data_IF_439745385581
#
_entry.id   IF_439745385581
#
_cell.length_a   1.000
_cell.length_b   1.000
_cell.length_c   1.000
_cell.angle_alpha   90.00
_cell.angle_beta   90.00
_cell.angle_gamma   90.00
#
_symmetry.space_group_name_H-M   'P 1'
#
loop_
_entity.id
_entity.type
_entity.pdbx_description
1 polymer ?
#
# COMPACT_ATOMS: atom_id res chain seq x y z
N UNK A 1 13.93 1.94 -16.74
CA UNK A 1 12.77 1.28 -16.72
C UNK A 1 12.02 1.34 -14.71
N UNK A 2 11.52 1.99 -14.20
CA UNK A 2 11.20 1.63 -12.99
C UNK A 2 10.26 0.51 -12.79
N UNK A 3 10.23 -0.29 -12.00
CA UNK A 3 9.72 -1.65 -11.80
C UNK A 3 8.56 -1.33 -10.83
N UNK A 4 7.33 -1.56 -10.75
CA UNK A 4 6.55 -1.46 -9.42
C UNK A 4 5.61 -2.99 -9.10
N UNK A 5 5.69 -2.86 -8.33
CA UNK A 5 5.44 -4.54 -7.60
C UNK A 5 4.26 -4.43 -6.73
N UNK A 6 2.70 -4.57 -6.49
CA UNK A 6 1.94 -4.88 -5.58
C UNK A 6 1.82 -5.78 -5.04
N UNK A 7 2.29 -5.59 -3.36
CA UNK A 7 1.91 -7.20 -2.63
C UNK A 7 0.43 -6.61 -1.70
N UNK A 8 -0.75 -7.68 -2.90
CA UNK A 8 -2.14 -7.74 -1.52
C UNK A 8 -1.98 -9.07 -0.50
N UNK A 9 -2.98 -9.06 0.08
CA UNK A 9 -2.80 -10.39 1.10
C UNK A 9 -4.37 -10.54 1.56
N UNK A 10 -4.32 -11.78 1.62
CA UNK A 10 -5.45 -12.13 1.78
C UNK A 10 -6.45 -12.19 3.90
N UNK A 11 -5.15 -11.63 4.27
CA UNK A 11 -5.61 -10.95 4.93
C UNK A 11 -4.89 -9.14 5.69
N UNK A 12 -5.13 -8.68 6.51
CA UNK A 12 -4.60 -7.14 7.00
C UNK A 12 -3.41 -8.07 7.17
N UNK A 13 -3.35 -8.99 8.15
CA UNK A 13 -1.81 -9.40 8.53
C UNK A 13 -1.12 -10.79 8.56
N UNK A 14 -1.20 -10.70 6.87
CA UNK A 14 -0.74 -12.53 6.60
C UNK A 14 0.73 -11.84 6.09
N UNK A 15 1.22 -10.73 7.06
CA UNK A 15 3.06 -10.78 6.95
C UNK A 15 3.14 -9.78 5.71
N UNK A 16 2.57 -9.13 5.19
CA UNK A 16 3.00 -8.52 3.77
C UNK A 16 3.77 -6.95 4.09
N UNK A 17 3.58 -6.65 5.37
CA UNK A 17 4.75 -5.45 5.64
C UNK A 17 6.16 -5.94 6.00
N UNK A 18 6.42 -7.62 6.86
CA UNK A 18 7.33 -8.02 7.04
C UNK A 18 8.01 -8.29 5.32
N UNK A 19 7.36 -8.63 4.75
CA UNK A 19 7.74 -9.47 2.94
C UNK A 19 7.80 -7.96 2.25
N UNK A 20 7.47 -7.18 2.22
CA UNK A 20 7.89 -5.52 1.74
C UNK A 20 9.05 -5.52 2.20
N UNK A 21 9.35 -5.24 3.77
CA UNK A 21 10.71 -4.92 4.49
C UNK A 21 11.54 -5.99 3.89
N UNK A 22 11.22 -7.47 3.88
CA UNK A 22 12.59 -7.93 3.33
C UNK A 22 13.00 -7.79 1.92
N UNK A 23 11.81 -7.73 1.24
CA UNK A 23 12.59 -7.86 0.11
C UNK A 23 13.27 -5.85 -0.32
N UNK A 24 12.92 -5.17 0.27
CA UNK A 24 13.40 -4.16 0.23
C UNK A 24 15.47 -4.15 0.90
N UNK A 25 15.19 -4.99 1.69
CA UNK A 25 16.96 -5.22 2.18
C UNK A 25 17.38 -6.15 1.52
N UNK A 26 16.81 -7.40 0.59
CA UNK A 26 17.62 -8.07 -0.28
C UNK A 26 17.74 -7.27 -1.23
N UNK A 27 17.33 -6.29 -2.36
CA UNK A 27 17.47 -5.45 -3.16
C UNK A 27 18.64 -4.23 -2.92
N UNK A 28 18.53 -4.06 -1.62
CA UNK A 28 19.42 -3.03 -1.18
C UNK A 28 20.43 -3.62 -0.74
N UNK A 29 20.18 -4.91 -0.53
CA UNK A 29 22.07 -5.64 -0.26
C UNK A 29 22.44 -6.01 -1.41
N UNK A 30 21.74 -6.40 -3.17
CA UNK A 30 21.71 -6.60 -4.22
C UNK A 30 22.32 -5.01 -4.79
N UNK A 31 22.86 -4.50 -4.28
CA UNK A 31 22.94 -2.85 -4.59
C UNK A 31 21.79 -1.77 -5.70
N UNK A 32 20.58 -2.66 -5.62
CA UNK A 32 19.71 -1.88 -6.47
C UNK A 32 18.86 -0.86 -5.58
N UNK A 33 18.14 0.01 -6.26
CA UNK A 33 17.71 0.92 -5.31
C UNK A 33 16.14 0.82 -5.10
N UNK A 34 15.39 0.58 -3.98
CA UNK A 34 13.73 0.66 -3.56
C UNK A 34 13.37 1.64 -2.57
N UNK A 35 12.27 1.43 -3.13
CA UNK A 35 11.12 2.51 -1.94
C UNK A 35 9.80 1.99 -1.50
N UNK A 36 9.44 1.54 -0.46
CA UNK A 36 8.24 1.56 0.31
C UNK A 36 7.15 2.32 -0.40
N UNK A 37 5.59 1.80 -0.60
CA UNK A 37 4.57 2.66 -0.47
C UNK A 37 3.41 2.20 -0.16
N UNK A 38 2.26 3.01 0.64
CA UNK A 38 1.36 2.31 1.02
C UNK A 38 0.60 3.78 0.81
N UNK A 39 -0.70 4.23 0.16
CA UNK A 39 -0.95 5.28 -0.38
C UNK A 39 -1.96 5.34 1.12
N UNK A 40 -2.95 4.29 1.70
CA UNK A 40 -2.80 4.68 3.08
C UNK A 40 -2.88 3.49 4.03
N UNK A 41 -2.33 4.27 5.13
CA UNK A 41 -2.17 3.30 6.01
C UNK A 41 -3.28 3.80 7.29
N UNK A 42 -3.74 2.41 8.02
CA UNK A 42 -4.74 2.42 9.28
C UNK A 42 -4.00 1.85 10.36
N UNK A 43 -3.27 2.59 11.18
CA UNK A 43 -2.02 2.08 11.99
C UNK A 43 -2.18 2.87 13.57
N UNK A 44 -2.21 2.75 15.17
CA UNK A 44 -1.95 3.40 15.60
C UNK A 44 -1.11 4.12 16.13
N UNK A 45 -0.09 2.78 15.67
CA UNK A 45 1.33 3.01 15.59
C UNK A 45 2.09 3.68 14.88
N UNK A 46 2.58 4.83 15.20
CA UNK A 46 3.09 5.80 14.05
C UNK A 46 4.87 6.12 14.65
N UNK A 47 5.54 6.79 13.63
CA UNK A 47 6.66 7.41 14.52
C UNK A 47 6.98 8.74 13.75
N UNK A 48 7.87 9.54 14.28
CA UNK A 48 8.38 10.36 13.90
C UNK A 48 9.45 10.47 12.68
N UNK A 49 9.24 11.08 11.64
CA UNK A 49 10.62 10.80 10.28
C UNK A 49 11.66 12.11 10.78
N UNK A 50 13.25 12.46 10.18
CA UNK A 50 13.95 13.13 10.46
C UNK A 50 13.63 14.54 10.27
N UNK A 51 12.54 15.29 9.50
CA UNK A 51 11.58 16.40 9.15
C UNK A 51 10.84 16.77 9.73
N UNK A 52 10.44 15.88 11.10
CA UNK A 52 9.59 16.09 12.29
C UNK A 52 8.21 15.65 11.79
N UNK A 53 8.04 14.82 10.71
CA UNK A 53 6.67 14.76 10.60
C UNK A 53 6.10 13.34 11.07
N UNK A 54 5.10 12.71 11.10
CA UNK A 54 4.64 12.00 11.08
C UNK A 54 4.26 10.30 10.52
N UNK A 55 5.02 9.09 10.33
CA UNK A 55 4.63 7.96 9.23
C UNK A 55 4.42 7.09 10.04
N UNK A 56 3.25 5.98 9.81
CA UNK A 56 3.30 4.66 10.39
C UNK A 56 4.79 4.06 10.02
N UNK A 57 4.70 3.37 11.71
CA UNK A 57 6.09 2.74 12.13
C UNK A 57 6.50 1.38 10.45
N UNK A 58 5.42 1.00 10.25
CA UNK A 58 5.61 0.02 9.47
C UNK A 58 6.32 0.56 8.01
N UNK A 59 5.60 1.48 7.92
CA UNK A 59 6.51 2.18 6.46
C UNK A 59 8.18 3.40 6.87
N UNK A 60 8.00 3.51 7.97
CA UNK A 60 9.45 3.41 8.38
C UNK A 60 10.18 2.31 8.66
N UNK A 61 10.24 1.37 8.88
CA UNK A 61 10.70 0.45 9.27
C UNK A 61 11.30 -0.37 7.73
N UNK A 62 10.24 -0.10 6.48
CA UNK A 62 10.56 -0.60 5.10
C UNK A 62 11.65 0.25 4.68
N UNK A 63 11.44 1.66 4.77
CA UNK A 63 12.63 2.88 4.66
C UNK A 63 13.89 2.58 4.42
N UNK A 64 13.82 2.25 6.26
CA UNK A 64 15.25 1.31 6.60
C UNK A 64 15.47 0.38 6.28
N UNK A 65 14.63 -0.67 5.69
CA UNK A 65 15.17 -1.71 5.31
C UNK A 65 15.93 -1.64 3.75
N UNK A 66 15.01 -0.57 3.11
CA UNK A 66 15.85 0.01 2.03
C UNK A 66 16.33 0.67 1.56
N UNK A 67 17.44 1.34 2.91
CA UNK A 67 18.52 1.63 2.83
C UNK A 67 18.07 3.26 2.49
N UNK A 68 17.23 4.01 2.78
CA UNK A 68 16.76 5.18 2.44
C UNK A 68 15.97 5.76 3.62
N UNK A 69 16.28 7.24 3.67
CA UNK A 69 15.29 8.25 4.85
C UNK A 69 13.82 7.47 4.55
N UNK A 70 13.26 7.96 6.25
CA UNK A 70 11.85 7.63 5.99
C UNK A 70 11.33 9.18 5.67
N UNK A 71 10.39 9.03 4.32
CA UNK A 71 9.49 10.37 3.64
C UNK A 71 7.94 9.63 3.91
N UNK A 72 7.00 10.78 4.34
CA UNK A 72 5.49 10.76 4.38
C UNK A 72 5.14 10.43 2.96
N UNK A 73 6.02 10.62 1.66
CA UNK A 73 5.06 10.46 0.63
C UNK A 73 5.19 8.60 0.74
N UNK A 74 5.49 8.43 1.09
CA UNK A 74 5.87 6.99 0.80
C UNK A 74 4.88 5.94 2.16
N UNK A 75 4.29 7.07 2.66
CA UNK A 75 2.53 6.81 3.61
C UNK A 75 1.72 8.20 3.53
N UNK A 76 1.29 8.64 2.37
CA UNK A 76 0.74 9.90 2.43
C UNK A 76 -0.76 10.49 3.21
N UNK A 77 -1.16 8.92 3.47
CA UNK A 77 -2.01 9.26 4.73
C UNK A 77 -2.01 7.97 5.58
N UNK A 78 -2.32 8.67 7.13
CA UNK A 78 -2.82 7.64 7.69
C UNK A 78 -3.29 7.91 8.64
N UNK A 79 -4.09 7.17 8.69
CA UNK A 79 -5.98 6.83 9.69
C UNK A 79 -5.51 6.25 11.03
N UNK A 80 -5.61 6.92 12.36
CA UNK A 80 -5.29 6.63 13.36
C UNK A 80 -7.25 6.39 14.27
N UNK A 81 -7.65 4.75 14.12
CA UNK A 81 -8.86 5.21 15.15
C UNK A 81 -8.96 5.27 16.08
N UNK A 82 -9.91 6.62 16.19
CA UNK A 82 -10.00 6.89 17.75
C UNK A 82 -10.90 6.23 18.63
N UNK A 83 -12.04 5.86 18.03
CA UNK A 83 -12.99 4.90 18.02
C UNK A 83 -13.90 4.56 16.61
N UNK A 84 -14.83 3.58 17.00
CA UNK A 84 -15.31 2.58 15.84
C UNK A 84 -16.38 3.46 15.05
N UNK A 85 -16.42 4.95 14.83
CA UNK A 85 -17.20 6.18 13.91
C UNK A 85 -15.81 7.07 13.55
N UNK A 86 -14.69 7.25 14.53
CA UNK A 86 -14.06 8.68 14.50
C UNK A 86 -12.40 7.56 14.17
N UNK A 87 -12.01 8.28 13.36
CA UNK A 87 -10.25 8.44 12.98
C UNK A 87 -9.69 10.10 12.82
N UNK A 88 -8.59 9.99 13.52
CA UNK A 88 -7.59 11.09 13.13
C UNK A 88 -7.20 10.95 11.87
N UNK A 89 -6.94 11.89 11.16
CA UNK A 89 -6.42 11.85 9.83
C UNK A 89 -5.41 12.46 9.95
N UNK A 90 -3.83 11.71 9.49
CA UNK A 90 -2.24 12.49 9.35
C UNK A 90 -2.76 12.54 7.70
N UNK A 91 -2.05 13.49 7.20
CA UNK A 91 -2.22 13.92 5.79
C UNK A 91 -0.60 14.39 5.64
N UNK A 92 0.62 13.70 4.65
CA UNK A 92 1.78 14.07 4.13
C UNK A 92 2.50 14.20 5.61
N UNK A 93 2.19 13.50 7.01
CA UNK A 93 3.03 13.98 7.90
C UNK A 93 2.26 14.80 8.93
N UNK A 94 1.28 15.51 9.13
CA UNK A 94 0.37 16.67 9.50
C UNK A 94 -0.82 16.39 9.45
N UNK A 95 -1.25 16.21 10.83
CA UNK A 95 -2.74 16.12 11.69
C UNK A 95 -3.37 16.97 10.92
N UNK A 96 -4.29 16.39 10.12
CA UNK A 96 -5.64 17.60 9.20
C UNK A 96 -6.88 17.55 10.22
N UNK A 97 -6.81 17.42 11.40
CA UNK A 97 -7.64 17.38 12.21
C UNK A 97 -9.20 16.55 12.47
N UNK A 98 -9.82 16.81 13.55
CA UNK A 98 -10.50 15.82 14.02
C UNK A 98 -11.98 16.14 13.75
N UNK A 99 -11.98 16.05 12.28
CA UNK A 99 -13.72 16.41 11.80
C UNK A 99 -14.29 15.40 11.45
N UNK A 100 -15.44 15.12 11.35
CA UNK A 100 -16.30 14.26 10.74
C UNK A 100 -15.99 13.29 9.80
N UNK A 101 -15.53 11.64 10.42
CA UNK A 101 -15.25 10.53 9.66
C UNK A 101 -15.76 10.23 7.95
N UNK A 102 -16.43 10.98 7.64
CA UNK A 102 -17.37 10.67 6.38
C UNK A 102 -17.07 11.51 5.42
N UNK A 103 -17.12 12.19 5.03
CA UNK A 103 -17.73 13.50 3.98
C UNK A 103 -16.00 13.94 3.14
N UNK A 104 -15.14 13.88 3.91
CA UNK A 104 -13.85 14.98 3.40
C UNK A 104 -13.03 13.54 3.07
N UNK A 105 -12.63 12.40 3.75
CA UNK A 105 -11.67 11.41 3.87
C UNK A 105 -11.75 10.91 2.11
N UNK A 106 -12.84 11.01 1.28
CA UNK A 106 -13.24 10.37 -0.27
C UNK A 106 -12.08 11.24 -1.06
N UNK A 107 -12.53 12.36 -1.07
CA UNK A 107 -11.86 13.87 -2.02
C UNK A 107 -10.51 13.71 -1.76
N UNK A 108 -10.45 14.38 -0.33
CA UNK A 108 -9.23 14.71 0.29
C UNK A 108 -7.55 14.04 0.21
N UNK A 109 -8.21 12.52 0.61
CA UNK A 109 -7.44 11.50 0.32
C UNK A 109 -7.01 11.29 -0.67
N UNK A 110 -7.81 10.85 -1.93
CA UNK A 110 -7.82 10.89 -3.02
C UNK A 110 -6.43 11.90 -3.71
N UNK A 111 -6.89 13.16 -3.47
CA UNK A 111 -5.96 14.30 -3.67
C UNK A 111 -4.79 13.70 -3.49
N UNK A 112 -4.55 13.80 -2.01
CA UNK A 112 -3.15 13.46 -1.47
C UNK A 112 -2.47 12.42 -1.89
N UNK A 113 -3.30 10.90 -2.33
CA UNK A 113 -2.37 10.05 -2.58
C UNK A 113 -2.13 9.91 -3.98
N UNK A 114 -2.85 10.48 -4.85
CA UNK A 114 -2.74 10.45 -5.80
C UNK A 114 -1.49 11.75 -6.57
N UNK A 115 -1.56 12.76 -5.71
CA UNK A 115 -0.41 13.93 -5.42
C UNK A 115 0.90 13.34 -5.46
N UNK A 116 0.96 12.67 -4.17
CA UNK A 116 2.08 11.90 -3.37
C UNK A 116 2.71 10.50 -4.62
N UNK A 117 1.87 9.93 -5.37
CA UNK A 117 2.10 9.19 -5.99
C UNK A 117 2.57 10.32 -7.48
N UNK A 118 2.03 11.66 -8.07
CA UNK A 118 2.66 12.04 -8.99
C UNK A 118 4.05 12.54 -8.44
N UNK A 119 4.39 12.93 -7.33
CA UNK A 119 5.41 13.78 -6.95
C UNK A 119 6.65 12.65 -6.50
N UNK A 120 6.13 11.28 -6.25
CA UNK A 120 7.34 10.53 -6.67
C UNK A 120 7.81 9.94 -7.66
N UNK A 121 7.17 10.52 -8.74
CA UNK A 121 7.90 10.30 -10.70
C UNK A 121 9.10 10.61 -10.36
N UNK A 122 9.94 11.53 -9.86
CA UNK A 122 11.15 12.19 -9.94
C UNK A 122 11.95 10.71 -9.12
N UNK A 123 11.26 10.28 -8.18
CA UNK A 123 12.35 9.11 -7.07
C UNK A 123 12.37 8.00 -8.23
N UNK A 124 10.69 7.73 -8.65
CA UNK A 124 10.81 6.26 -9.85
C UNK A 124 11.97 6.68 -10.53
N UNK A 125 12.13 7.61 -11.30
CA UNK A 125 13.24 7.58 -12.27
C UNK A 125 14.52 7.05 -11.97
N UNK A 126 14.68 7.14 -10.72
CA UNK A 126 16.15 6.78 -9.99
C UNK A 126 16.01 5.59 -8.78
N UNK A 127 15.10 4.75 -8.83
CA UNK A 127 14.53 3.78 -8.23
C UNK A 127 14.06 2.80 -9.13
N UNK A 128 14.77 1.57 -8.81
CA UNK A 128 14.30 0.31 -9.54
C UNK A 128 13.00 -0.47 -9.07
N UNK A 129 12.90 -0.95 -7.68
CA UNK A 129 11.40 -1.34 -7.43
C UNK A 129 11.02 -0.62 -6.39
N UNK A 130 9.40 -0.38 -6.68
CA UNK A 130 8.20 -0.27 -6.00
C UNK A 130 7.44 -0.93 -5.22
N UNK A 131 7.34 -1.26 -4.00
CA UNK A 131 6.90 -2.14 -3.16
C UNK A 131 5.25 -1.60 -2.43
N UNK A 132 3.88 -1.56 -3.23
CA UNK A 132 2.99 -1.32 -2.60
C UNK A 132 2.70 -1.83 -1.78
N UNK A 133 1.94 -2.12 -0.40
CA UNK A 133 1.21 -3.01 0.55
C UNK A 133 -0.64 -2.62 0.11
N UNK A 134 -1.34 -3.48 -0.50
CA UNK A 134 -2.60 -3.33 -0.32
C UNK A 134 -2.98 -4.25 0.16
N UNK A 135 -4.78 -3.89 0.79
CA UNK A 135 -5.40 -5.12 1.64
C UNK A 135 -6.82 -5.41 0.48
N UNK A 136 -6.29 -6.95 0.49
CA UNK A 136 -7.50 -7.25 -0.43
C UNK A 136 -9.21 -7.31 0.44
N UNK A 137 -9.63 -6.42 0.80
CA UNK A 137 -10.57 -6.54 1.48
C UNK A 137 -11.84 -7.07 0.70
N UNK A 138 -13.22 -7.86 1.10
CA UNK A 138 -13.66 -8.37 0.92
C UNK A 138 -14.81 -7.12 0.25
N UNK A 139 -15.17 -6.13 1.41
CA UNK A 139 -16.04 -5.15 1.46
C UNK A 139 -16.21 -4.03 0.28
N UNK A 140 -15.12 -3.71 -0.73
CA UNK A 140 -15.07 -2.34 -1.41
C UNK A 140 -15.31 -2.53 -3.45
N UNK A 141 -16.33 -3.48 -3.31
CA UNK A 141 -16.82 -3.60 -5.26
C UNK A 141 -17.86 -2.54 -5.16
N UNK A 142 -18.00 -1.70 -4.01
CA UNK A 142 -18.90 -0.43 -4.07
C UNK A 142 -17.93 1.21 -3.79
N UNK A 143 -16.62 0.52 -3.97
CA UNK A 143 -15.26 1.94 -3.86
C UNK A 143 -14.62 1.58 -4.82
N UNK A 144 -14.79 1.33 -6.12
CA UNK A 144 -14.47 0.80 -6.78
C UNK A 144 -13.48 2.09 -8.05
N UNK A 145 -14.88 3.05 -7.95
CA UNK A 145 -14.95 4.47 -8.48
C UNK A 145 -14.03 5.40 -7.67
N UNK A 146 -13.50 4.84 -6.52
CA UNK A 146 -13.46 5.11 -4.66
C UNK A 146 -11.95 4.74 -4.32
N UNK A 147 -11.50 3.74 -5.04
CA UNK A 147 -10.27 2.66 -4.12
C UNK A 147 -8.81 3.59 -4.95
N UNK A 148 -8.36 4.18 -3.59
CA UNK A 148 -6.84 4.50 -3.90
C UNK A 148 -5.95 3.68 -2.91
N UNK A 149 -6.37 2.49 -2.66
CA UNK A 149 -5.50 1.38 -1.59
C UNK A 149 -4.78 0.37 -2.11
N UNK A 150 -6.10 -0.13 -3.42
CA UNK A 150 -6.00 -1.28 -3.64
C UNK A 150 -6.02 -1.75 -4.96
N UNK A 151 -6.83 -2.31 -6.28
CA UNK A 151 -6.71 -2.34 -7.30
C UNK A 151 -6.88 -1.10 -7.81
N UNK A 152 -7.19 0.34 -7.75
CA UNK A 152 -7.59 1.14 -8.56
C UNK A 152 -5.93 2.04 -8.31
N UNK A 153 -4.85 1.83 -7.36
CA UNK A 153 -4.05 1.86 -7.35
C UNK A 153 -2.74 1.37 -8.26
N UNK A 154 -3.00 0.19 -8.58
CA UNK A 154 -2.28 -1.12 -9.38
C UNK A 154 -2.18 -0.53 -10.68
N UNK A 155 -3.72 0.02 -10.88
CA UNK A 155 -3.65 0.46 -12.69
C UNK A 155 -3.05 1.43 -12.77
N UNK A 156 -3.71 2.89 -11.66
CA UNK A 156 -2.52 3.93 -11.75
C UNK A 156 -1.30 3.75 -11.80
N UNK A 157 -0.36 2.97 -11.33
CA UNK A 157 0.44 2.39 -11.24
C UNK A 157 1.05 1.34 -12.54
N UNK A 158 0.07 0.97 -13.56
CA UNK A 158 0.51 -0.03 -14.21
C UNK A 158 1.59 -0.95 -13.87
N UNK A 159 1.15 -1.52 -12.50
CA UNK A 159 2.05 -2.39 -11.88
C UNK A 159 1.32 -4.07 -11.35
N UNK A 160 2.49 -5.27 -11.91
CA UNK A 160 1.96 -6.43 -11.44
C UNK A 160 1.54 -6.35 -10.01
N UNK A 161 0.49 -7.35 -9.60
CA UNK A 161 0.01 -7.21 -8.13
C UNK A 161 0.31 -9.04 -7.79
N UNK A 162 1.32 -9.35 -6.98
CA UNK A 162 1.50 -10.27 -5.97
C UNK A 162 0.50 -10.62 -5.06
N UNK A 163 0.04 -11.84 -5.21
CA UNK A 163 -1.43 -12.10 -3.88
C UNK A 163 -0.52 -12.74 -2.91
N UNK A 164 -0.48 -12.29 -1.75
CA UNK A 164 0.44 -13.15 -0.57
C UNK A 164 -0.90 -13.98 0.46
N UNK A 165 -0.69 -15.19 0.61
CA UNK A 165 -1.18 -15.90 1.29
C UNK A 165 -1.08 -16.63 2.36
N UNK A 166 -1.60 -16.52 3.57
CA UNK A 166 -1.18 -17.42 4.78
C UNK A 166 -1.87 -18.50 4.63
N UNK A 167 -1.17 -19.87 4.99
CA UNK A 167 -1.72 -21.40 5.13
C UNK A 167 -2.19 -21.64 6.05
N UNK A 168 -2.00 -21.02 7.58
CA UNK A 168 -1.98 -21.83 9.03
C UNK A 168 -3.42 -21.07 8.92
N UNK A 169 -3.67 -19.25 8.26
CA UNK A 169 -5.36 -19.17 8.48
C UNK A 169 -6.16 -19.60 7.38
N UNK A 170 -5.70 -20.67 6.41
CA UNK A 170 -7.22 -21.05 5.68
C UNK A 170 -6.85 -20.42 4.58
N UNK A 171 -5.98 -19.74 3.87
CA UNK A 171 -5.60 -18.72 2.95
C UNK A 171 -5.51 -19.28 1.92
N UNK A 172 -4.79 -20.51 1.56
CA UNK A 172 -4.57 -21.25 0.30
C UNK A 172 -5.30 -21.98 -0.54
N UNK A 173 -6.73 -22.82 0.22
CA UNK A 173 -7.82 -23.02 -1.20
C UNK A 173 -8.86 -22.43 -0.88
N UNK A 174 -8.93 -21.66 0.18
CA UNK A 174 -10.71 -21.56 0.24
C UNK A 174 -10.74 -20.10 0.16
N UNK A 175 -10.09 -19.48 0.28
CA UNK A 175 -9.90 -17.55 0.25
C UNK A 175 -9.01 -17.33 -1.27
N UNK A 176 -8.29 -18.59 -1.16
CA UNK A 176 -7.43 -17.76 -2.79
C UNK A 176 -8.45 -17.29 -3.73
N UNK A 177 -9.13 -18.69 -4.06
CA UNK A 177 -10.65 -18.99 -5.14
C UNK A 177 -11.48 -17.75 -5.35
N UNK A 178 -11.74 -17.44 -4.14
CA UNK A 178 -13.07 -16.17 -3.99
C UNK A 178 -12.21 -14.70 -4.03
N UNK A 179 -10.95 -14.82 -3.84
CA UNK A 179 -10.67 -13.84 -3.67
C UNK A 179 -9.74 -13.51 -5.07
N UNK A 180 -9.20 -14.34 -5.62
CA UNK A 180 -8.64 -14.46 -6.86
C UNK A 180 -9.83 -13.93 -8.16
N UNK A 181 -11.00 -14.48 -8.13
CA UNK A 181 -11.86 -14.29 -8.59
C UNK A 181 -12.68 -12.53 -8.70
N UNK A 182 -12.49 -12.12 -7.30
CA UNK A 182 -12.53 -10.67 -6.74
C UNK A 182 -11.39 -9.66 -7.37
N UNK A 183 -9.71 -10.43 -7.36
CA UNK A 183 -8.60 -8.97 -7.94
C UNK A 183 -9.73 -9.45 -9.60
N UNK A 184 -9.65 -10.20 -10.03
CA UNK A 184 -10.26 -10.48 -11.48
C UNK A 184 -11.80 -9.83 -11.70
N UNK A 185 -12.10 -9.53 -11.25
CA UNK A 185 -13.76 -9.20 -11.21
C UNK A 185 -13.17 -7.61 -11.00
N UNK A 186 -12.48 -7.11 -10.32
CA UNK A 186 -11.92 -5.37 -9.81
C UNK A 186 -11.24 -4.64 -11.12
N UNK A 187 -10.63 -5.58 -11.58
CA UNK A 187 -10.00 -5.19 -12.75
C UNK A 187 -10.35 -5.06 -14.33
N UNK A 188 -11.63 -5.22 -14.46
CA UNK A 188 -12.14 -5.58 -15.75
C UNK A 188 -11.68 -6.23 -16.71
N UNK A 189 -11.76 -6.38 -17.85
CA UNK A 189 -11.41 -7.59 -19.34
C UNK A 189 -10.56 -6.27 -19.76
N UNK A 190 -9.45 -6.59 -19.92
CA UNK A 190 -8.19 -6.30 -20.74
C UNK A 190 -7.23 -5.48 -19.61
N UNK A 191 -7.22 -5.51 -18.77
CA UNK A 191 -6.20 -4.87 -17.94
C UNK A 191 -4.29 -5.61 -18.14
N UNK A 192 -3.52 -5.39 -18.38
CA UNK A 192 -2.07 -5.83 -18.39
C UNK A 192 -1.85 -5.72 -16.46
N UNK A 193 -2.36 -5.25 -16.14
CA UNK A 193 -2.20 -5.52 -14.67
C UNK A 193 -2.03 -7.38 -14.28
N UNK A 194 -2.95 -7.76 -14.86
CA UNK A 194 -3.69 -9.09 -14.90
C UNK A 194 -2.69 -10.37 -15.62
N UNK A 195 -2.09 -10.10 -16.37
CA UNK A 195 -1.09 -10.83 -17.28
C UNK A 195 0.34 -11.54 -16.33
N UNK A 196 0.91 -11.43 -15.14
CA UNK A 196 1.76 -11.76 -14.25
C UNK A 196 1.39 -11.29 -13.23
N UNK A 197 -0.15 -11.99 -12.58
CA UNK A 197 -0.30 -12.74 -11.15
C UNK A 197 0.35 -13.64 -10.96
N UNK A 198 1.53 -13.74 -9.92
CA UNK A 198 2.45 -14.92 -9.83
C UNK A 198 1.83 -15.24 -8.05
N UNK A 199 1.83 -16.95 -8.24
CA UNK A 199 1.44 -16.81 -6.47
C UNK A 199 2.75 -17.06 -5.92
N UNK A 200 3.05 -16.72 -4.49
CA UNK A 200 4.35 -16.96 -3.64
C UNK A 200 3.50 -17.66 -2.73
N UNK A 201 3.88 -19.04 -2.15
CA UNK A 201 3.48 -19.50 -1.37
C UNK A 201 5.07 -19.57 -0.86
N UNK A 202 4.69 -18.99 0.83
CA UNK A 202 5.29 -19.33 1.82
C UNK A 202 5.41 -20.41 2.64
#
# INVERSE_FOLDING_TARGET
>A
MTQAIMLQGTASDVGKSMLVAGLCRIFYQDGLRTAPFKSQNMALNSGITPDGKEMGRAQIFQAEAAGISPDVRMNPILLKPTSDRKAQIVLMGEVATNMGCRQRITTTSRVCASRSWRSTKAWRRSTTCWYWKGLAARREINLRDRDIVNMGMAEMAQCPVILVADIDRGGVLRQSTARWRCCMTMSGRGSRALSSISFAAM
#
